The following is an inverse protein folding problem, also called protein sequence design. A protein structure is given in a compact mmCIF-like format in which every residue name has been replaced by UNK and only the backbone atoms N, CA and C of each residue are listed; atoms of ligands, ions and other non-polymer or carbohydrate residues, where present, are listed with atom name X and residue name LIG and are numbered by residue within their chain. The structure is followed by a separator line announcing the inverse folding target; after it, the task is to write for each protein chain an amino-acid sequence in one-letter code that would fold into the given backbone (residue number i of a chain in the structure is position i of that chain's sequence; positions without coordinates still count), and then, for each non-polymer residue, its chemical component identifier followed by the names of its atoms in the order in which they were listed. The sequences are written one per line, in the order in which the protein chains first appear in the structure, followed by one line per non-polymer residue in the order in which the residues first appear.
data_IF_113107096854
#
_entry.id   IF_113107096854
#
_cell.length_a   1.000
_cell.length_b   1.000
_cell.length_c   1.000
_cell.angle_alpha   90.00
_cell.angle_beta   90.00
_cell.angle_gamma   90.00
#
_symmetry.space_group_name_H-M   'P 1'
#
loop_
_entity.id
_entity.type
_entity.pdbx_description
1 polymer ?
#
# COMPACT_ATOMS: atom_id res chain seq x y z
N UNK A 1 -6.89 -9.10 -6.25
CA UNK A 1 -7.47 -8.00 -4.90
C UNK A 1 -6.97 -6.58 -4.84
N UNK A 2 -5.15 -6.62 -4.42
CA UNK A 2 -4.66 -5.40 -4.16
C UNK A 2 -4.89 -4.24 -5.01
N UNK A 3 -5.07 -5.10 -6.91
CA UNK A 3 -5.60 -3.76 -7.44
C UNK A 3 -6.81 -3.01 -7.61
N UNK A 4 -7.57 -3.93 -6.98
CA UNK A 4 -9.18 -3.25 -6.75
C UNK A 4 -8.98 -2.38 -5.50
N UNK A 5 -8.38 -2.70 -4.28
CA UNK A 5 -8.33 -1.49 -3.44
C UNK A 5 -7.19 -0.44 -3.72
N UNK A 6 -6.34 -0.12 -4.65
CA UNK A 6 -5.68 0.78 -5.57
C UNK A 6 -6.57 1.55 -6.36
N UNK A 7 -7.32 0.65 -6.66
CA UNK A 7 -9.04 0.99 -7.82
C UNK A 7 -9.84 2.16 -7.17
N UNK A 8 -10.14 1.84 -5.95
CA UNK A 8 -10.77 2.46 -4.81
C UNK A 8 -10.67 3.42 -4.24
N UNK A 9 -9.15 3.80 -3.77
CA UNK A 9 -8.14 4.74 -3.36
C UNK A 9 -8.01 5.73 -4.80
N UNK A 10 -7.64 5.31 -5.63
CA UNK A 10 -7.75 6.27 -6.98
C UNK A 10 -9.20 6.91 -7.28
N UNK A 11 -10.25 6.00 -7.53
CA UNK A 11 -11.49 6.36 -7.05
C UNK A 11 -11.77 7.47 -6.18
N UNK A 12 -11.17 7.25 -4.99
CA UNK A 12 -11.40 8.29 -4.25
C UNK A 12 -10.77 9.71 -4.46
N UNK A 13 -9.78 9.59 -4.68
CA UNK A 13 -8.57 11.33 -4.61
C UNK A 13 -9.18 11.87 -5.84
N UNK A 14 -10.33 11.01 -6.91
CA UNK A 14 -10.66 11.64 -8.30
C UNK A 14 -11.91 12.61 -7.72
N UNK A 15 -12.79 11.18 -6.57
CA UNK A 15 -13.69 12.43 -5.75
C UNK A 15 -13.01 13.62 -4.72
N UNK A 16 -11.90 14.13 -5.00
CA UNK A 16 -11.19 14.74 -3.93
C UNK A 16 -11.20 14.83 -2.85
N UNK A 17 -11.18 13.25 -1.95
CA UNK A 17 -10.74 13.10 -0.96
C UNK A 17 -9.65 12.09 -0.82
N UNK A 18 -8.74 12.98 -1.23
CA UNK A 18 -7.37 12.64 -1.81
C UNK A 18 -6.57 12.31 -0.43
N UNK A 19 -7.07 12.98 1.03
CA UNK A 19 -6.56 11.90 2.54
C UNK A 19 -6.60 10.35 2.34
N UNK A 20 -8.17 10.21 2.09
CA UNK A 20 -8.68 9.05 2.09
C UNK A 20 -8.53 7.76 1.03
N UNK A 21 -8.09 8.18 -0.04
CA UNK A 21 -7.60 7.74 -1.49
C UNK A 21 -6.07 7.14 -1.03
N UNK A 22 -5.35 8.16 -0.81
CA UNK A 22 -3.57 7.87 -0.34
C UNK A 22 -3.80 7.08 0.80
N UNK A 23 -4.62 6.82 1.77
CA UNK A 23 -4.73 5.89 2.72
C UNK A 23 -5.11 4.47 2.39
N UNK A 24 -5.60 4.23 1.62
CA UNK A 24 -6.33 3.42 0.83
C UNK A 24 -5.36 2.70 0.01
N UNK A 25 -4.51 3.40 -0.69
CA UNK A 25 -3.51 2.60 -1.39
C UNK A 25 -2.56 2.11 -0.69
N UNK A 26 -1.89 3.09 0.39
CA UNK A 26 -1.31 2.60 1.60
C UNK A 26 -1.28 1.18 1.98
N UNK A 27 -2.94 1.20 2.46
CA UNK A 27 -3.37 -0.23 3.12
C UNK A 27 -3.23 -1.39 1.82
N UNK A 28 -3.91 -1.22 0.55
CA UNK A 28 -3.20 -2.12 -0.58
C UNK A 28 -1.60 -2.42 -0.65
N UNK A 29 -1.03 -1.26 -0.05
CA UNK A 29 0.65 -2.29 -0.18
C UNK A 29 0.67 -2.98 1.09
N UNK A 30 -0.14 -2.72 2.15
CA UNK A 30 0.40 -3.61 3.25
C UNK A 30 -0.49 -4.70 3.28
N UNK A 31 -1.10 -5.02 2.32
CA UNK A 31 -2.51 -6.16 1.88
C UNK A 31 -1.44 -6.59 0.99
N UNK A 32 -0.85 -6.20 0.06
CA UNK A 32 0.30 -6.65 -0.44
C UNK A 32 1.34 -7.57 -0.12
N UNK A 33 2.21 -6.92 0.96
CA UNK A 33 3.00 -7.36 2.10
C UNK A 33 2.35 -8.51 1.97
N UNK A 34 0.95 -8.52 3.41
CA UNK A 34 0.69 -9.83 3.87
C UNK A 34 0.48 -10.70 3.26
N UNK A 35 0.32 -10.75 1.96
CA UNK A 35 -0.24 -12.06 0.46
C UNK A 35 1.36 -12.63 0.30
N UNK A 36 2.13 -11.06 0.16
CA UNK A 36 3.44 -12.32 -0.62
C UNK A 36 4.63 -13.04 1.25
N UNK A 37 4.15 -12.32 1.94
CA UNK A 37 4.36 -13.18 3.09
C UNK A 37 3.61 -14.44 3.82
N UNK A 38 2.13 -14.90 3.36
CA UNK A 38 1.38 -15.97 2.75
C UNK A 38 1.34 -16.80 1.79
N UNK A 39 2.05 -16.53 0.78
CA UNK A 39 2.12 -17.26 -0.56
C UNK A 39 3.57 -18.28 0.02
N UNK A 40 3.27 -19.21 -0.27
CA UNK A 40 4.47 -20.20 0.04
C UNK A 40 5.36 -20.55 -0.86
N UNK A 41 7.13 -20.99 -0.74
CA UNK A 41 8.00 -20.81 -1.28
C UNK A 41 8.09 -21.97 -2.48
N UNK A 42 7.19 -22.91 -2.88
CA UNK A 42 7.28 -23.89 -3.86
C UNK A 42 7.60 -24.26 -5.06
N UNK A 43 7.81 -22.68 -5.48
CA UNK A 43 8.60 -22.10 -7.24
C UNK A 43 9.82 -21.81 -6.74
N UNK A 44 10.84 -21.94 -5.67
CA UNK A 44 11.91 -20.96 -5.92
C UNK A 44 13.08 -21.00 -6.29
N UNK A 45 13.04 -21.74 -7.29
CA UNK A 45 14.34 -22.55 -8.29
C UNK A 45 15.02 -21.24 -9.08
N UNK A 46 14.39 -19.97 -9.26
CA UNK A 46 14.67 -18.60 -9.72
C UNK A 46 14.87 -17.46 -8.93
N UNK A 47 14.19 -17.40 -7.39
CA UNK A 47 14.42 -16.34 -6.80
C UNK A 47 15.16 -16.14 -5.74
N UNK A 48 16.04 -16.91 -5.78
CA UNK A 48 17.30 -16.84 -4.32
C UNK A 48 17.76 -15.55 -4.12
N UNK A 49 18.00 -14.48 -5.31
CA UNK A 49 17.95 -13.29 -5.21
C UNK A 49 17.41 -11.90 -4.47
N UNK A 50 16.32 -12.13 -4.96
CA UNK A 50 15.35 -11.29 -4.32
C UNK A 50 14.78 -11.83 -3.28
N UNK A 51 15.35 -11.61 -1.80
CA UNK A 51 14.70 -12.30 -0.99
C UNK A 51 13.09 -11.61 -0.53
N UNK A 52 12.23 -12.16 -0.34
CA UNK A 52 11.05 -12.19 0.42
C UNK A 52 10.61 -11.36 1.19
N UNK A 53 11.85 -11.62 2.34
CA UNK A 53 12.26 -10.89 3.19
C UNK A 53 12.03 -9.20 2.95
N UNK A 54 13.18 -9.19 2.27
CA UNK A 54 13.31 -7.48 1.64
C UNK A 54 11.89 -7.14 0.68
N UNK A 55 11.11 -7.75 0.12
CA UNK A 55 9.74 -7.42 -0.64
C UNK A 55 9.37 -7.08 0.32
N UNK A 56 8.67 -7.70 1.50
CA UNK A 56 7.52 -7.40 2.52
C UNK A 56 7.91 -6.57 3.16
N UNK A 57 9.03 -6.25 3.51
CA UNK A 57 9.62 -5.65 4.46
C UNK A 57 9.53 -3.73 3.57
N UNK A 58 9.88 -3.39 2.28
CA UNK A 58 9.53 -2.54 1.25
C UNK A 58 8.10 -2.56 1.39
N UNK A 59 7.01 -3.47 0.72
CA UNK A 59 5.89 -2.96 0.79
C UNK A 59 5.32 -2.69 2.14
N UNK A 60 5.46 -2.78 3.11
CA UNK A 60 4.75 -2.64 4.53
C UNK A 60 5.34 -1.61 4.94
N UNK A 61 6.38 -1.09 4.65
CA UNK A 61 7.30 0.14 5.15
C UNK A 61 6.52 1.56 4.38
N UNK A 62 6.60 1.13 2.68
CA UNK A 62 6.31 2.52 2.17
C UNK A 62 4.78 2.33 2.03
N UNK A 63 3.93 1.39 2.39
CA UNK A 63 2.58 1.71 2.76
C UNK A 63 2.63 2.47 4.25
N UNK A 64 3.17 2.19 5.07
CA UNK A 64 3.02 2.91 6.14
C UNK A 64 3.36 4.25 6.19
N UNK A 65 4.40 4.23 5.56
CA UNK A 65 5.24 5.87 4.83
C UNK A 65 3.60 6.91 4.65
N UNK A 66 3.43 5.76 3.53
CA UNK A 66 1.86 6.75 2.98
C UNK A 66 0.68 7.02 3.73
N UNK A 67 0.29 6.22 4.94
CA UNK A 67 -0.14 6.06 5.27
C UNK A 67 -0.18 7.31 6.53
N UNK A 68 1.10 7.39 7.04
CA UNK A 68 1.79 8.31 8.21
C UNK A 68 1.37 9.74 7.61
N UNK A 69 2.00 9.87 6.01
CA UNK A 69 2.13 10.86 5.80
C UNK A 69 0.55 11.42 5.36
N UNK A 70 -0.24 11.05 4.80
CA UNK A 70 -1.82 11.01 4.37
C UNK A 70 -2.16 11.18 5.89
N UNK A 71 -2.41 11.05 6.51
CA UNK A 71 -2.91 10.96 8.08
C UNK A 71 -2.01 12.43 8.79
N UNK A 72 -1.09 12.80 8.88
CA UNK A 72 -0.27 14.15 9.18
C UNK A 72 -0.57 15.28 8.31
N UNK A 73 -1.33 14.79 7.21
CA UNK A 73 -1.43 16.23 6.36
C UNK A 73 -3.10 16.33 6.99
N UNK A 74 -2.98 17.73 7.76
CA UNK A 74 -4.32 18.18 8.00
C UNK A 74 -4.23 19.71 7.92
N UNK A 75 -5.36 20.35 7.17
CA UNK A 75 -4.88 21.75 6.79
C UNK A 75 -4.63 21.96 5.28
N UNK A 76 -5.90 22.12 4.32
CA UNK A 76 -5.81 22.26 3.10
C UNK A 76 -7.19 23.46 2.80
N UNK A 77 -7.38 24.18 1.65
CA UNK A 77 -8.06 25.27 1.19
C UNK A 77 -9.67 24.87 1.48
N UNK A 78 -10.46 23.91 2.32
CA UNK A 78 -11.31 23.43 2.14
C UNK A 78 -11.86 22.29 3.16
N UNK A 79 -10.45 22.74 4.62
CA UNK A 79 -11.02 22.32 5.77
C UNK A 79 -12.70 22.46 5.94
N UNK A 80 -13.36 21.60 6.22
CA UNK A 80 -14.66 21.64 7.04
C UNK A 80 -14.37 22.58 8.39
#
# INVERSE_FOLDING_TARGET
MVLAVVALGLFRIILYHWRQGTVLIGAALVLAAALRALLRTDQAGLIAIRSRGVDVLTYAGFGFCMMAVALTIEGGPLND
#
